data_IF_701266267479
#
_entry.id   IF_701266267479
#
_cell.length_a   1.000
_cell.length_b   1.000
_cell.length_c   1.000
_cell.angle_alpha   90.00
_cell.angle_beta   90.00
_cell.angle_gamma   90.00
#
_symmetry.space_group_name_H-M   'P 1'
#
loop_
_entity.id
_entity.type
_entity.pdbx_description
1 polymer ?
#
# COMPACT_ATOMS: atom_id res chain seq x y z
N UNK A 1 24.92 5.64 -2.58
CA UNK A 1 25.14 6.17 -3.68
C UNK A 1 24.26 7.20 -3.19
N UNK A 2 24.76 8.10 -2.87
CA UNK A 2 24.06 10.14 -2.77
C UNK A 2 23.51 10.21 -4.26
N UNK A 3 21.67 10.86 -4.16
CA UNK A 3 21.03 10.56 -5.21
C UNK A 3 20.77 11.90 -5.68
N UNK A 4 21.97 12.62 -6.35
CA UNK A 4 22.11 14.31 -6.38
C UNK A 4 21.90 14.26 -8.23
N UNK A 5 21.48 15.70 -8.68
CA UNK A 5 21.90 15.47 -9.81
C UNK A 5 22.81 15.71 -10.21
N UNK A 6 24.19 15.75 -9.89
CA UNK A 6 25.08 15.85 -10.66
C UNK A 6 25.94 14.05 -10.69
N UNK A 7 25.25 13.16 -9.71
CA UNK A 7 25.32 11.42 -10.32
C UNK A 7 24.56 11.38 -10.79
N UNK A 8 23.20 12.14 -11.60
CA UNK A 8 22.63 12.11 -12.36
C UNK A 8 23.22 12.41 -14.00
N UNK A 9 23.71 13.91 -14.07
CA UNK A 9 24.49 14.26 -15.27
C UNK A 9 25.45 13.42 -15.23
N UNK A 10 26.25 12.90 -14.77
CA UNK A 10 27.50 12.21 -14.81
C UNK A 10 27.17 10.47 -15.66
N UNK A 11 26.20 9.69 -15.04
CA UNK A 11 25.77 8.47 -15.27
C UNK A 11 24.59 8.49 -16.65
N UNK A 12 24.41 9.59 -16.99
CA UNK A 12 24.13 10.15 -18.42
C UNK A 12 24.68 10.55 -19.23
N UNK A 13 26.40 10.89 -18.90
CA UNK A 13 27.22 11.03 -19.74
C UNK A 13 27.98 10.14 -20.02
N UNK A 14 27.62 9.43 -19.44
CA UNK A 14 28.62 7.77 -19.53
C UNK A 14 27.69 7.00 -20.16
N UNK A 15 26.87 6.63 -20.18
CA UNK A 15 25.72 6.04 -21.13
C UNK A 15 25.57 6.44 -22.45
N UNK A 16 25.88 8.17 -22.92
CA UNK A 16 25.61 8.45 -24.02
C UNK A 16 27.08 8.41 -25.56
N UNK A 17 28.11 8.09 -24.94
CA UNK A 17 28.93 6.92 -26.37
C UNK A 17 28.46 5.37 -26.63
N UNK A 18 27.31 5.22 -25.23
CA UNK A 18 27.01 3.45 -25.63
C UNK A 18 25.51 3.68 -26.38
N UNK A 19 24.74 4.19 -26.48
CA UNK A 19 23.54 4.91 -26.82
C UNK A 19 23.28 6.41 -27.46
N UNK A 20 22.12 6.62 -27.67
CA UNK A 20 21.98 7.99 -28.18
C UNK A 20 21.39 8.55 -27.42
N UNK A 21 22.16 10.15 -27.20
CA UNK A 21 21.77 11.04 -25.94
C UNK A 21 20.15 11.00 -25.68
N UNK A 22 19.10 11.16 -26.51
CA UNK A 22 17.40 10.73 -25.78
C UNK A 22 17.69 9.21 -25.07
N UNK A 23 17.67 8.58 -25.57
CA UNK A 23 18.24 6.73 -24.89
C UNK A 23 18.68 6.89 -23.93
N UNK A 24 19.43 7.50 -23.66
CA UNK A 24 20.30 7.67 -22.26
C UNK A 24 19.76 8.71 -21.21
N UNK A 25 18.56 9.39 -21.66
CA UNK A 25 18.28 10.50 -20.84
C UNK A 25 17.00 9.64 -20.48
N UNK A 26 16.61 8.94 -21.66
CA UNK A 26 15.09 7.93 -20.99
C UNK A 26 15.88 7.08 -20.10
N UNK A 27 16.56 6.30 -20.01
CA UNK A 27 16.74 5.11 -19.48
C UNK A 27 17.85 6.07 -18.20
N UNK A 28 18.24 7.21 -17.85
CA UNK A 28 18.59 7.35 -16.54
C UNK A 28 17.34 7.93 -15.68
N UNK A 29 16.53 8.58 -16.21
CA UNK A 29 15.36 9.20 -15.64
C UNK A 29 14.49 8.35 -15.77
N UNK A 30 14.22 7.44 -16.13
CA UNK A 30 13.48 6.21 -15.58
C UNK A 30 13.47 5.42 -14.42
N UNK A 31 14.88 5.16 -14.50
CA UNK A 31 15.47 4.70 -13.28
C UNK A 31 15.38 5.20 -12.22
N UNK A 32 15.88 6.42 -12.09
CA UNK A 32 15.73 7.53 -11.06
C UNK A 32 14.73 7.77 -10.45
N UNK A 33 13.08 7.81 -11.50
CA UNK A 33 12.04 7.89 -10.93
C UNK A 33 11.35 6.28 -10.28
N UNK A 34 12.05 5.33 -10.49
CA UNK A 34 11.97 4.09 -10.08
C UNK A 34 12.73 3.79 -8.60
N UNK A 35 13.88 4.23 -8.55
CA UNK A 35 14.06 4.15 -6.77
C UNK A 35 13.77 5.23 -6.41
N UNK A 36 13.17 6.77 -6.80
CA UNK A 36 12.51 7.53 -6.11
C UNK A 36 11.25 6.80 -5.21
N UNK A 37 10.74 6.05 -6.46
CA UNK A 37 9.21 5.40 -5.89
C UNK A 37 9.45 4.90 -4.90
N UNK A 38 10.52 3.77 -5.55
CA UNK A 38 10.59 2.65 -4.71
C UNK A 38 10.40 2.63 -3.23
N UNK A 39 11.73 3.74 -2.91
CA UNK A 39 11.88 4.37 -1.68
C UNK A 39 10.81 5.02 -0.77
N UNK A 40 10.19 5.81 -1.50
CA UNK A 40 8.85 6.16 -0.91
C UNK A 40 7.72 4.77 -0.50
N UNK A 41 7.39 4.00 -1.26
CA UNK A 41 6.82 2.88 -0.60
C UNK A 41 7.34 2.07 0.21
N UNK A 42 9.00 1.54 0.48
CA UNK A 42 9.50 1.13 0.91
C UNK A 42 9.05 1.34 2.41
N UNK A 43 9.08 3.37 2.55
CA UNK A 43 8.60 4.30 4.32
C UNK A 43 7.38 3.68 3.89
N UNK A 44 6.60 3.81 3.42
CA UNK A 44 4.92 3.56 3.59
C UNK A 44 4.53 2.29 3.85
N UNK A 45 5.69 1.22 3.76
CA UNK A 45 5.27 0.05 3.62
C UNK A 45 6.00 -0.20 5.47
N UNK A 46 6.54 0.45 5.62
CA UNK A 46 7.50 0.13 7.27
C UNK A 46 6.40 1.03 8.29
N UNK A 47 5.89 2.52 8.00
CA UNK A 47 4.82 3.12 8.62
C UNK A 47 3.55 2.21 8.80
N UNK A 48 2.57 1.27 7.75
CA UNK A 48 1.88 0.60 7.74
C UNK A 48 2.06 -0.42 8.53
N UNK A 49 3.18 -1.51 8.51
CA UNK A 49 3.79 -2.59 9.48
C UNK A 49 3.87 -1.85 11.19
N UNK A 50 4.62 -0.96 11.78
CA UNK A 50 4.42 -0.11 12.78
C UNK A 50 2.90 0.03 13.45
N UNK A 51 2.33 1.23 12.29
CA UNK A 51 0.79 0.48 12.76
C UNK A 51 -0.11 -0.35 12.81
N UNK A 52 0.42 -1.00 12.27
CA UNK A 52 -0.11 -2.55 12.53
C UNK A 52 -0.23 -3.31 13.77
N UNK A 53 1.22 -3.28 13.94
CA UNK A 53 1.60 -3.75 15.37
C UNK A 53 1.52 -2.88 16.74
N UNK A 54 1.64 -1.81 16.70
CA UNK A 54 0.95 -0.54 17.11
C UNK A 54 -0.73 -1.37 17.69
N UNK A 55 -1.41 -0.97 16.87
CA UNK A 55 -2.76 -1.81 16.81
C UNK A 55 -2.85 -2.99 17.91
N UNK A 56 -2.13 -4.31 17.08
CA UNK A 56 -2.24 -5.22 17.75
C UNK A 56 -1.72 -5.88 19.06
N UNK A 57 -0.24 -4.91 19.31
CA UNK A 57 0.10 -5.28 20.32
C UNK A 57 -0.95 -4.74 21.49
N UNK A 58 -1.55 -3.41 21.18
CA UNK A 58 -2.64 -2.97 22.23
C UNK A 58 -3.53 -3.61 22.36
N UNK A 59 -4.35 -3.85 21.33
CA UNK A 59 -5.75 -5.28 21.60
C UNK A 59 -5.17 -6.62 22.25
N UNK A 60 -3.96 -6.99 22.46
CA UNK A 60 -3.77 -8.18 22.93
C UNK A 60 -3.21 -8.45 24.32
N UNK A 61 -2.78 -6.38 24.51
CA UNK A 61 -2.86 -5.98 26.02
C UNK A 61 -3.70 -6.69 26.76
N UNK A 62 -5.03 -6.29 26.33
CA UNK A 62 -6.19 -6.22 26.96
C UNK A 62 -7.12 -7.81 27.29
N UNK A 63 -7.85 -7.67 28.30
CA UNK A 63 -8.24 -9.22 28.51
C UNK A 63 -9.43 -9.70 27.55
N UNK A 64 -9.27 -10.38 27.39
CA UNK A 64 -10.79 -11.27 26.05
C UNK A 64 -11.88 -10.87 26.76
N UNK A 65 -12.28 -10.47 25.52
CA UNK A 65 -13.99 -10.10 25.61
C UNK A 65 -14.23 -8.72 26.23
N UNK A 66 -13.16 -7.92 26.52
CA UNK A 66 -13.59 -6.43 27.08
C UNK A 66 -13.97 -5.70 25.59
N UNK A 67 -15.07 -5.24 26.02
CA UNK A 67 -15.55 -4.06 25.66
C UNK A 67 -14.65 -2.83 25.13
N UNK A 68 -14.65 -2.63 23.92
CA UNK A 68 -13.98 -0.95 23.82
C UNK A 68 -14.23 -0.07 24.26
N UNK A 69 -14.01 0.97 24.63
CA UNK A 69 -14.39 2.43 24.40
C UNK A 69 -14.13 3.46 24.12
N UNK A 70 -15.17 4.54 23.52
CA UNK A 70 -14.83 5.56 22.75
C UNK A 70 -14.07 5.55 21.58
N UNK A 71 -14.27 4.54 20.65
CA UNK A 71 -14.01 4.43 19.23
C UNK A 71 -13.06 3.59 19.50
N UNK A 72 -12.34 3.28 20.70
CA UNK A 72 -10.95 2.50 20.76
C UNK A 72 -11.63 0.82 20.81
N UNK A 73 -10.85 0.16 19.47
CA UNK A 73 -11.61 -1.61 19.87
C UNK A 73 -10.89 -2.06 21.15
N UNK A 74 -11.10 -3.37 21.63
CA UNK A 74 -11.36 -3.53 23.08
C UNK A 74 -10.22 -4.83 22.73
N UNK A 75 -10.33 -5.49 23.14
CA UNK A 75 -9.68 -6.97 23.59
C UNK A 75 -10.25 -7.62 22.24
N UNK A 76 -9.94 -8.60 22.15
CA UNK A 76 -10.33 -9.86 21.20
C UNK A 76 -11.37 -10.80 21.56
N UNK A 77 -12.35 -11.36 20.70
CA UNK A 77 -13.54 -11.92 21.13
C UNK A 77 -13.22 -13.26 21.98
N UNK A 78 -12.42 -13.50 21.59
CA UNK A 78 -12.09 -15.36 21.85
C UNK A 78 -10.30 -15.42 21.56
N UNK A 79 -10.10 -16.45 22.70
CA UNK A 79 -8.81 -17.51 22.87
C UNK A 79 -8.31 -18.10 21.64
N UNK A 80 -9.14 -18.41 20.95
CA UNK A 80 -8.60 -18.90 19.69
C UNK A 80 -8.30 -17.58 18.55
N UNK A 81 -8.66 -16.37 18.38
CA UNK A 81 -8.99 -15.07 17.69
C UNK A 81 -7.75 -14.53 18.38
N UNK A 82 -7.50 -14.65 19.43
CA UNK A 82 -5.88 -13.83 20.53
C UNK A 82 -4.97 -14.88 20.25
N UNK A 83 -4.81 -15.80 20.05
CA UNK A 83 -3.76 -16.81 19.51
C UNK A 83 -3.40 -16.65 17.99
N UNK A 84 -4.49 -16.32 17.21
CA UNK A 84 -4.00 -16.18 16.16
C UNK A 84 -3.27 -14.77 15.67
N UNK A 85 -4.10 -13.95 16.77
CA UNK A 85 -3.26 -12.46 15.89
C UNK A 85 -2.09 -12.27 17.15
N UNK A 86 -1.53 -12.99 17.89
CA UNK A 86 -0.29 -13.36 18.57
C UNK A 86 0.78 -13.41 17.58
N UNK A 87 0.42 -14.75 16.87
CA UNK A 87 1.09 -15.24 15.58
C UNK A 87 1.38 -14.40 14.54
N UNK A 88 0.19 -13.65 14.36
CA UNK A 88 0.23 -12.35 13.57
C UNK A 88 0.69 -11.01 13.60
N UNK A 89 1.17 -10.73 14.83
CA UNK A 89 2.21 -10.14 15.52
C UNK A 89 3.19 -10.29 15.16
N UNK A 90 3.97 -11.68 15.82
CA UNK A 90 5.35 -11.67 15.41
C UNK A 90 5.37 -11.89 13.97
N UNK A 91 4.68 -12.33 13.31
CA UNK A 91 5.00 -12.06 11.54
C UNK A 91 5.26 -10.74 11.15
N UNK A 92 4.83 -9.86 11.92
CA UNK A 92 4.69 -7.96 11.67
C UNK A 92 5.59 -7.92 11.64
N UNK A 93 6.38 -8.26 13.03
CA UNK A 93 7.47 -7.75 13.80
C UNK A 93 8.94 -8.39 12.85
N UNK A 94 8.89 -9.43 12.43
CA UNK A 94 9.72 -10.09 11.60
C UNK A 94 9.90 -9.38 10.53
N UNK A 95 8.94 -8.82 9.75
CA UNK A 95 8.88 -8.32 8.68
C UNK A 95 9.58 -6.78 8.71
N UNK A 96 8.63 -5.97 9.66
CA UNK A 96 9.46 -5.13 10.17
C UNK A 96 10.84 -5.01 10.23
N UNK A 97 11.30 -5.73 10.69
CA UNK A 97 12.95 -6.33 11.08
C UNK A 97 13.30 -6.43 9.85
N UNK A 98 13.15 -6.99 8.84
CA UNK A 98 13.50 -7.18 7.21
C UNK A 98 13.86 -5.87 6.49
N UNK A 99 12.30 -5.43 7.04
CA UNK A 99 12.35 -3.91 5.84
C UNK A 99 13.38 -2.46 6.33
N UNK A 100 13.02 -2.68 7.68
CA UNK A 100 14.00 -1.91 8.51
C UNK A 100 15.20 -1.93 7.88
N UNK A 101 16.03 -2.95 8.15
CA UNK A 101 17.10 -3.65 7.75
C UNK A 101 17.77 -3.16 6.48
N UNK A 102 16.75 -3.38 5.75
CA UNK A 102 16.72 -3.21 4.12
C UNK A 102 16.86 -1.86 3.28
N UNK A 103 16.29 -0.66 4.13
CA UNK A 103 16.25 0.17 4.07
C UNK A 103 17.57 0.78 4.81
N UNK A 104 17.99 0.58 5.76
CA UNK A 104 19.11 0.96 6.32
C UNK A 104 20.65 0.45 5.43
N UNK A 105 20.73 -0.68 4.81
CA UNK A 105 21.27 -1.03 4.21
C UNK A 105 21.16 -1.12 2.65
N UNK A 106 20.06 0.17 2.45
CA UNK A 106 20.23 1.43 0.92
C UNK A 106 19.68 0.38 0.23
N UNK A 107 19.11 -1.01 -0.15
CA UNK A 107 17.98 -2.27 -0.80
C UNK A 107 17.22 -1.56 -1.33
N UNK A 108 16.79 -1.57 -2.77
CA UNK A 108 15.23 -1.43 -3.23
C UNK A 108 15.13 -2.14 -4.18
N UNK A 109 13.88 -2.99 -3.40
CA UNK A 109 13.36 -3.81 -4.71
C UNK A 109 12.27 -2.92 -5.73
N UNK A 110 13.16 -3.27 -6.93
CA UNK A 110 12.23 -2.69 -8.43
C UNK A 110 11.40 -3.92 -9.01
N UNK A 111 9.96 -3.62 -9.01
CA UNK A 111 9.28 -4.31 -9.89
C UNK A 111 8.60 -3.78 -11.17
N UNK A 112 8.41 -4.32 -12.17
CA UNK A 112 7.60 -4.15 -13.39
C UNK A 112 6.40 -4.08 -13.07
N UNK A 113 5.53 -3.12 -13.04
CA UNK A 113 4.66 -2.35 -12.46
C UNK A 113 4.25 -2.68 -11.44
N UNK A 114 5.43 -2.84 -10.37
CA UNK A 114 4.76 -2.73 -8.84
C UNK A 114 4.30 -4.03 -8.39
N UNK A 115 5.34 -4.06 -7.23
CA UNK A 115 5.22 -5.05 -5.95
C UNK A 115 3.79 -6.17 -5.65
N UNK A 116 2.69 -5.09 -5.98
CA UNK A 116 1.28 -6.01 -6.16
C UNK A 116 0.89 -6.96 -7.07
N UNK A 117 1.47 -6.22 -8.68
CA UNK A 117 0.88 -6.82 -9.94
C UNK A 117 1.92 -8.39 -9.76
N UNK A 118 3.33 -7.91 -9.49
CA UNK A 118 4.46 -8.89 -9.51
C UNK A 118 3.67 -10.06 -8.50
N UNK A 119 2.66 -10.16 -7.70
CA UNK A 119 2.68 -10.85 -6.19
C UNK A 119 1.02 -11.49 -7.12
N UNK A 120 0.51 -10.55 -7.69
CA UNK A 120 -0.73 -11.15 -8.49
C UNK A 120 -0.14 -12.16 -9.85
N UNK A 121 0.66 -12.23 -9.94
CA UNK A 121 1.21 -13.23 -11.20
C UNK A 121 1.94 -14.10 -10.70
N UNK A 122 2.44 -13.94 -9.73
CA UNK A 122 3.39 -14.81 -9.02
C UNK A 122 2.11 -16.03 -8.43
N UNK A 123 1.27 -15.83 -7.95
CA UNK A 123 -0.11 -16.46 -7.31
C UNK A 123 -1.33 -16.74 -8.40
N UNK A 124 -1.21 -16.65 -9.52
CA UNK A 124 -2.43 -17.10 -10.73
C UNK A 124 -3.08 -18.21 -9.91
N UNK A 125 -2.69 -18.70 -9.44
CA UNK A 125 -3.48 -20.14 -8.79
C UNK A 125 -4.21 -19.81 -7.73
N UNK A 126 -4.18 -18.61 -7.02
CA UNK A 126 -4.35 -18.20 -5.38
C UNK A 126 -5.88 -16.85 -6.39
N UNK A 127 -5.63 -16.53 -7.58
CA UNK A 127 -6.64 -15.64 -7.60
C UNK A 127 -8.07 -16.39 -9.01
N UNK A 128 -8.01 -17.73 -8.89
CA UNK A 128 -8.65 -17.88 -9.52
C UNK A 128 -10.38 -17.95 -9.23
N UNK A 129 -10.82 -17.42 -8.24
CA UNK A 129 -12.09 -16.73 -8.01
C UNK A 129 -12.67 -15.92 -8.52
N UNK A 130 -11.93 -14.69 -9.25
CA UNK A 130 -12.46 -13.66 -10.17
C UNK A 130 -13.47 -13.75 -11.66
N UNK A 131 -14.60 -13.58 -11.20
CA UNK A 131 -15.35 -13.73 -12.49
C UNK A 131 -14.14 -12.52 -13.81
N UNK A 132 -13.93 -13.36 -14.59
CA UNK A 132 -13.25 -12.99 -15.59
C UNK A 132 -14.34 -12.33 -16.94
N UNK A 133 -15.64 -11.32 -16.30
CA UNK A 133 -15.84 -10.23 -17.10
C UNK A 133 -15.37 -8.84 -17.06
N UNK A 134 -14.72 -8.55 -18.21
CA UNK A 134 -14.73 -7.44 -18.69
C UNK A 134 -15.99 -6.58 -19.20
N UNK A 135 -16.62 -5.91 -18.09
CA UNK A 135 -18.06 -5.65 -18.82
C UNK A 135 -17.12 -3.91 -18.32
N UNK A 136 -17.40 -2.42 -19.33
CA UNK A 136 -17.18 -1.32 -19.22
C UNK A 136 -18.84 -1.04 -19.35
N UNK A 137 -19.34 -0.93 -17.74
CA UNK A 137 -20.74 -0.83 -17.55
C UNK A 137 -20.66 0.94 -17.61
N UNK A 138 -21.10 1.92 -19.06
CA UNK A 138 -21.19 3.19 -18.89
C UNK A 138 -21.89 3.23 -17.74
N UNK A 139 -21.10 4.28 -16.65
CA UNK A 139 -22.14 5.44 -15.95
C UNK A 139 -23.32 6.09 -16.62
N UNK A 140 -24.04 5.44 -16.36
CA UNK A 140 -25.53 6.19 -16.81
C UNK A 140 -25.99 7.46 -16.04
N UNK A 141 -25.81 8.63 -16.21
CA UNK A 141 -26.22 9.48 -15.56
C UNK A 141 -27.51 8.88 -14.87
N UNK A 142 -28.17 9.50 -13.34
CA UNK A 142 -29.29 10.01 -13.00
C UNK A 142 -29.19 10.49 -11.96
N UNK A 143 -29.17 12.07 -12.44
CA UNK A 143 -29.89 12.67 -12.45
C UNK A 143 -31.61 13.11 -11.36
N UNK A 144 -31.93 12.42 -10.77
CA UNK A 144 -33.35 12.45 -10.61
C UNK A 144 -33.69 13.19 -9.00
N UNK A 145 -33.89 14.42 -9.44
CA UNK A 145 -34.61 15.55 -8.42
C UNK A 145 -35.63 15.13 -7.96
N UNK A 146 -35.62 15.39 -7.07
CA UNK A 146 -36.87 14.66 -5.90
C UNK A 146 -36.75 15.50 -5.39
N UNK A 147 -37.84 16.81 -5.89
CA UNK A 147 -38.85 17.63 -5.37
C UNK A 147 -39.74 17.50 -4.66
N UNK A 148 -39.48 17.05 -3.68
CA UNK A 148 -40.77 16.91 -2.59
C UNK A 148 -41.08 18.44 -2.14
N UNK A 149 -42.33 18.62 -2.48
CA UNK A 149 -43.02 20.30 -2.40
C UNK A 149 -43.87 19.74 -1.08
N UNK A 150 -43.38 20.18 0.59
CA UNK A 150 -44.83 20.01 1.67
C UNK A 150 -45.46 21.21 1.29
N UNK A 151 -46.55 21.21 1.20
CA UNK A 151 -47.14 22.42 1.15
C UNK A 151 -48.04 22.60 2.63
N UNK A 152 -47.75 23.31 3.44
CA UNK A 152 -48.82 23.69 4.82
C UNK A 152 -50.22 23.89 4.44
N UNK A 153 -50.91 23.21 5.51
CA UNK A 153 -52.15 23.46 5.89
C UNK A 153 -52.61 24.94 6.67
N UNK A 154 -53.20 25.68 5.97
CA UNK A 154 -53.56 27.11 6.54
C UNK A 154 -55.18 27.11 6.98
N UNK A 155 -55.44 27.05 8.15
CA UNK A 155 -56.90 27.17 9.02
C UNK A 155 -58.34 26.82 8.36
N UNK A 156 -59.33 26.10 8.89
CA UNK A 156 -60.43 26.75 9.21
C UNK A 156 -60.38 26.41 10.93
#
# INVERSE_FOLDING_TARGET
MEHSGDTWAARKRELTPLSSSRWAGAITKASHDQWALARRCQLAYIQNLEAGIRTLTHRLSLPIGQKGSRGVPGGYRSRREWHAKSRRLRVLEDRLAVERAGREAGLVHVVRGGKRLARTRHHLENVSSLPRTGTLAKARDTTQTTRTRSRSPRRA
#
